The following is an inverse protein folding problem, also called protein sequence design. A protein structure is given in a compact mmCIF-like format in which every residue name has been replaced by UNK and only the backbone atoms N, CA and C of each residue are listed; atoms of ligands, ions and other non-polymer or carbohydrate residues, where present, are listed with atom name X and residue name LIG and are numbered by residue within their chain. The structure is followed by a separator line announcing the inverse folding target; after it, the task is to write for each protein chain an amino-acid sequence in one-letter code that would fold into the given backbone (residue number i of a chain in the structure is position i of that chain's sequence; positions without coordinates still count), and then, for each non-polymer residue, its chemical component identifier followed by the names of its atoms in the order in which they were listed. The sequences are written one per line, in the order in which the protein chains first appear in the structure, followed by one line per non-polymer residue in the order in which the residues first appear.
data_IF_220768938781
#
_entry.id   IF_220768938781
#
_cell.length_a   1.000
_cell.length_b   1.000
_cell.length_c   1.000
_cell.angle_alpha   90.00
_cell.angle_beta   90.00
_cell.angle_gamma   90.00
#
_symmetry.space_group_name_H-M   'P 1'
#
loop_
_entity.id
_entity.type
_entity.pdbx_description
1 polymer ?
#
# COMPACT_ATOMS: atom_id res chain seq x y z
N UNK A 1 -19.42 74.18 -51.49
CA UNK A 1 -17.89 74.15 -50.85
C UNK A 1 -18.45 72.92 -49.53
N UNK A 2 -17.77 71.80 -50.03
CA UNK A 2 -18.18 70.41 -49.47
C UNK A 2 -16.64 70.29 -48.22
N UNK A 3 -16.78 69.79 -46.71
CA UNK A 3 -15.72 70.16 -45.87
C UNK A 3 -15.78 68.45 -46.15
N UNK A 4 -14.12 67.29 -46.17
CA UNK A 4 -14.39 66.00 -46.39
C UNK A 4 -14.58 65.61 -44.54
N UNK A 5 -15.20 64.85 -44.24
CA UNK A 5 -15.03 63.88 -43.10
C UNK A 5 -13.94 62.73 -42.88
N UNK A 6 -12.97 63.10 -42.04
CA UNK A 6 -12.50 62.29 -41.62
C UNK A 6 -12.59 61.12 -40.83
N UNK A 7 -12.19 59.76 -41.13
CA UNK A 7 -12.99 58.65 -40.46
C UNK A 7 -11.23 58.17 -39.91
N UNK A 8 -11.19 58.37 -37.93
CA UNK A 8 -10.51 58.36 -37.30
C UNK A 8 -10.74 56.44 -36.89
N UNK A 9 -10.08 55.60 -37.67
CA UNK A 9 -10.00 53.97 -37.48
C UNK A 9 -8.88 54.00 -36.20
N UNK A 10 -9.77 53.72 -34.89
CA UNK A 10 -8.96 53.32 -33.72
C UNK A 10 -8.53 51.79 -33.74
N UNK A 11 -7.47 51.74 -33.80
CA UNK A 11 -6.32 50.20 -33.58
C UNK A 11 -7.00 49.89 -32.10
N UNK A 12 -7.90 48.61 -31.56
CA UNK A 12 -7.46 48.21 -30.54
C UNK A 12 -6.90 47.28 -30.79
N UNK A 13 -5.67 46.91 -29.48
CA UNK A 13 -4.82 46.09 -29.31
C UNK A 13 -5.73 45.07 -28.59
N UNK A 14 -5.89 43.99 -28.79
CA UNK A 14 -5.65 42.95 -27.76
C UNK A 14 -4.59 42.58 -27.38
N UNK A 15 -4.58 42.49 -26.12
CA UNK A 15 -4.11 42.14 -25.30
C UNK A 15 -4.20 40.32 -25.00
N UNK A 16 -3.05 39.25 -26.18
CA UNK A 16 -3.25 38.04 -25.33
C UNK A 16 -3.04 37.84 -23.91
N UNK A 17 -3.98 37.50 -23.22
CA UNK A 17 -3.54 36.54 -21.88
C UNK A 17 -2.88 35.59 -22.54
N UNK A 18 -1.30 35.21 -21.80
CA UNK A 18 -0.78 33.98 -22.15
C UNK A 18 -0.82 33.79 -21.01
N UNK A 19 -1.97 32.03 -21.22
CA UNK A 19 -2.35 31.36 -19.96
C UNK A 19 -1.08 30.44 -19.58
N UNK A 20 -0.41 30.49 -18.68
CA UNK A 20 1.27 29.83 -18.41
C UNK A 20 0.27 28.58 -17.94
N UNK A 21 -0.03 27.04 -18.28
CA UNK A 21 -0.55 25.99 -17.99
C UNK A 21 0.35 26.13 -16.44
N UNK A 22 -0.20 26.09 -15.39
CA UNK A 22 -0.23 25.38 -14.05
C UNK A 22 0.44 23.93 -14.05
N UNK A 23 1.76 24.00 -13.53
CA UNK A 23 2.01 22.94 -13.55
C UNK A 23 1.59 21.89 -12.08
N UNK A 24 1.37 20.56 -12.97
CA UNK A 24 0.67 19.89 -11.81
C UNK A 24 1.69 20.17 -10.88
N UNK A 25 1.23 20.09 -9.06
CA UNK A 25 2.52 20.00 -8.14
C UNK A 25 2.62 18.55 -8.19
N UNK A 26 3.94 18.35 -7.64
CA UNK A 26 5.12 17.40 -7.65
C UNK A 26 4.35 16.03 -7.26
N UNK A 27 4.26 14.90 -6.78
CA UNK A 27 3.42 13.91 -6.45
C UNK A 27 4.51 13.78 -4.66
N UNK A 28 3.62 13.47 -4.08
CA UNK A 28 4.32 13.93 -2.54
C UNK A 28 5.11 12.50 -3.22
N UNK A 29 6.55 12.36 -2.28
CA UNK A 29 7.34 10.95 -1.79
C UNK A 29 6.55 10.12 -0.92
N UNK A 30 6.69 8.73 -1.53
CA UNK A 30 5.97 7.71 -0.78
C UNK A 30 7.23 7.01 -0.31
N UNK A 31 7.11 7.15 1.20
CA UNK A 31 8.00 6.66 2.60
C UNK A 31 7.47 5.52 2.94
N UNK A 32 7.51 4.14 1.92
CA UNK A 32 7.07 2.98 2.50
C UNK A 32 6.99 2.08 2.85
N UNK A 33 6.53 1.50 4.45
CA UNK A 33 6.92 0.59 4.87
C UNK A 33 6.14 -0.83 4.57
N UNK A 34 6.53 -1.66 3.96
CA UNK A 34 6.35 -3.10 4.03
C UNK A 34 6.40 -3.90 5.16
N UNK A 35 5.17 -4.13 5.93
CA UNK A 35 5.28 -4.66 7.51
C UNK A 35 4.34 -5.83 7.38
N UNK A 36 5.19 -6.96 7.90
CA UNK A 36 4.90 -8.33 7.64
C UNK A 36 5.08 -9.57 7.79
N UNK A 37 5.27 -10.71 7.56
CA UNK A 37 6.03 -11.61 7.77
C UNK A 37 6.80 -12.24 6.79
N UNK A 38 6.63 -13.79 6.68
CA UNK A 38 7.20 -14.35 5.32
C UNK A 38 7.11 -13.95 4.14
N UNK A 39 5.66 -13.44 3.72
CA UNK A 39 5.20 -13.24 2.40
C UNK A 39 6.24 -11.61 1.98
N UNK A 40 5.73 -10.92 3.07
CA UNK A 40 6.02 -9.73 3.04
C UNK A 40 7.68 -9.71 2.82
N UNK A 41 8.26 -10.68 3.47
CA UNK A 41 10.01 -10.67 3.36
C UNK A 41 10.20 -11.52 2.36
N UNK A 42 9.75 -12.23 1.71
CA UNK A 42 10.06 -12.66 0.33
C UNK A 42 10.13 -14.24 0.02
N UNK A 43 9.96 -14.91 1.20
CA UNK A 43 9.87 -16.18 1.10
C UNK A 43 8.83 -16.86 -0.01
N UNK A 44 9.81 -17.62 -1.32
CA UNK A 44 8.94 -18.22 -1.88
C UNK A 44 9.67 -17.06 -3.19
N UNK A 45 10.14 -16.19 -3.39
CA UNK A 45 10.77 -15.89 -4.58
C UNK A 45 11.77 -15.82 -4.83
N UNK A 46 12.44 -16.13 -6.08
CA UNK A 46 13.76 -16.64 -6.64
C UNK A 46 14.83 -15.46 -6.17
N UNK A 47 14.62 -14.08 -5.61
CA UNK A 47 15.30 -13.22 -5.56
C UNK A 47 15.51 -12.62 -3.89
N UNK A 48 14.28 -13.09 -3.20
CA UNK A 48 13.64 -13.07 -2.14
C UNK A 48 13.22 -11.27 -2.12
N UNK A 49 12.86 -10.74 -3.51
CA UNK A 49 12.17 -9.46 -3.51
C UNK A 49 10.72 -9.03 -3.00
N UNK A 50 10.23 -10.28 -2.44
CA UNK A 50 8.45 -10.25 -2.79
C UNK A 50 7.87 -9.38 -4.15
N UNK A 51 6.54 -8.88 -3.75
CA UNK A 51 6.15 -8.29 -4.48
C UNK A 51 6.52 -6.74 -4.00
N UNK A 52 7.83 -6.09 -3.62
CA UNK A 52 8.31 -4.84 -2.85
C UNK A 52 9.00 -4.32 -4.45
N UNK A 53 9.71 -5.34 -5.09
CA UNK A 53 10.59 -4.84 -6.70
C UNK A 53 9.52 -4.38 -7.40
N UNK A 54 8.82 -5.50 -7.87
CA UNK A 54 7.86 -5.48 -9.21
C UNK A 54 6.51 -3.96 -8.23
N UNK A 55 6.17 -3.92 -7.24
CA UNK A 55 5.81 -2.99 -6.94
C UNK A 55 6.73 -1.48 -7.20
N UNK A 56 7.64 -1.26 -6.80
CA UNK A 56 8.11 -0.44 -7.01
C UNK A 56 8.48 -0.04 -8.33
N UNK A 57 9.00 -0.49 -9.37
CA UNK A 57 8.87 -0.57 -10.52
C UNK A 57 7.46 0.01 -11.41
N UNK A 58 6.42 -0.48 -10.74
CA UNK A 58 5.08 -0.05 -11.24
C UNK A 58 5.05 1.44 -10.68
N UNK A 59 5.21 1.88 -9.61
CA UNK A 59 4.93 3.00 -8.88
C UNK A 59 6.06 4.27 -9.60
N UNK A 60 6.92 3.89 -9.62
CA UNK A 60 8.16 4.65 -10.39
C UNK A 60 8.20 4.97 -11.87
N UNK A 61 7.61 3.91 -12.70
CA UNK A 61 6.99 3.91 -13.98
C UNK A 61 5.60 4.77 -14.27
N UNK A 62 4.81 4.75 -13.22
CA UNK A 62 3.71 6.06 -13.10
C UNK A 62 4.24 7.73 -12.34
N UNK A 63 5.31 7.75 -12.29
CA UNK A 63 6.15 9.12 -12.22
C UNK A 63 5.97 9.07 -10.55
N UNK A 64 6.05 7.98 -9.79
CA UNK A 64 5.87 8.09 -8.26
C UNK A 64 7.41 8.14 -7.74
N UNK A 65 7.82 9.09 -6.52
CA UNK A 65 9.12 8.47 -6.20
C UNK A 65 8.87 8.23 -4.61
N UNK A 66 9.68 6.33 -4.73
CA UNK A 66 9.12 5.81 -3.94
C UNK A 66 10.77 5.38 -2.96
N UNK A 67 10.59 5.60 -1.65
CA UNK A 67 11.39 4.75 -0.85
C UNK A 67 10.95 3.78 0.22
N UNK A 68 11.43 2.34 0.18
CA UNK A 68 11.16 1.82 1.54
C UNK A 68 12.14 1.93 2.41
N UNK A 69 11.59 1.75 3.38
CA UNK A 69 11.46 2.10 5.16
C UNK A 69 11.34 1.14 5.80
N UNK A 70 12.31 -0.07 6.81
CA UNK A 70 12.12 -1.15 7.91
C UNK A 70 13.48 -1.10 8.37
N UNK A 71 13.49 -2.00 9.31
CA UNK A 71 15.04 -1.99 10.29
C UNK A 71 15.28 -3.33 9.90
N UNK A 72 14.98 -4.20 8.44
CA UNK A 72 15.91 -5.11 7.82
C UNK A 72 15.80 -5.25 6.52
N UNK A 73 16.09 -5.40 5.35
CA UNK A 73 16.60 -5.82 4.14
C UNK A 73 16.67 -7.21 4.03
N UNK A 74 15.96 -7.33 2.47
CA UNK A 74 15.67 -8.57 2.03
C UNK A 74 15.60 -8.63 0.12
N UNK A 75 16.04 -9.49 -0.16
CA UNK A 75 15.65 -9.21 -2.27
C UNK A 75 17.49 -8.10 -2.51
N UNK A 76 17.30 -8.47 -4.12
CA UNK A 76 18.68 -8.29 -5.00
C UNK A 76 17.97 -6.94 -5.85
N UNK A 77 17.38 -5.74 -5.06
CA UNK A 77 17.49 -4.58 -5.18
C UNK A 77 18.06 -3.44 -4.39
N UNK A 78 18.23 -2.59 -4.82
CA UNK A 78 18.93 -1.42 -4.03
C UNK A 78 17.87 -0.82 -2.68
N UNK A 79 16.68 -0.79 -2.69
CA UNK A 79 15.47 -0.15 -1.89
C UNK A 79 14.90 -1.09 -1.34
N UNK A 80 15.68 -2.43 -1.14
CA UNK A 80 15.29 -3.87 0.00
C UNK A 80 14.81 -3.36 1.30
N UNK A 81 14.63 -2.72 1.47
CA UNK A 81 14.35 -2.38 3.44
C UNK A 81 12.97 -3.11 3.60
N UNK A 82 12.75 -3.57 4.44
CA UNK A 82 11.79 -4.65 5.07
C UNK A 82 11.30 -4.24 6.48
N UNK A 83 9.93 -4.08 7.03
CA UNK A 83 9.72 -4.75 8.24
C UNK A 83 8.74 -5.77 8.69
N UNK A 84 9.50 -6.78 7.76
CA UNK A 84 8.89 -8.24 8.42
C UNK A 84 9.78 -9.27 8.63
N UNK A 85 9.08 -10.00 9.35
CA UNK A 85 9.85 -11.68 10.00
C UNK A 85 9.40 -12.62 9.58
N UNK A 86 9.69 -13.87 9.00
CA UNK A 86 9.45 -14.90 8.63
C UNK A 86 8.79 -15.57 10.04
N UNK A 87 7.58 -16.51 9.63
CA UNK A 87 6.62 -16.63 11.07
C UNK A 87 5.47 -16.09 12.00
N UNK A 88 6.21 -14.77 11.65
CA UNK A 88 5.24 -13.46 13.12
C UNK A 88 3.74 -13.95 12.55
N UNK A 89 2.92 -14.06 13.46
CA UNK A 89 1.85 -13.70 14.00
C UNK A 89 1.13 -11.86 13.93
N UNK A 90 0.31 -11.69 14.01
CA UNK A 90 -0.63 -10.34 14.10
C UNK A 90 0.42 -9.42 15.33
N UNK A 91 0.40 -10.45 16.23
CA UNK A 91 0.95 -9.62 17.79
C UNK A 91 2.44 -9.43 17.55
N UNK A 92 2.61 -10.20 17.13
CA UNK A 92 4.65 -10.10 16.56
C UNK A 92 5.22 -8.84 15.62
N UNK A 93 3.98 -9.23 14.40
CA UNK A 93 4.26 -7.62 13.67
C UNK A 93 3.62 -6.53 14.15
N UNK A 94 2.71 -6.34 15.21
CA UNK A 94 2.51 -5.04 15.90
C UNK A 94 3.40 -4.69 16.72
N UNK A 95 4.65 -5.57 17.66
CA UNK A 95 5.36 -5.35 18.28
C UNK A 95 6.65 -4.98 17.62
N UNK A 96 6.79 -5.49 16.20
CA UNK A 96 7.55 -4.62 15.17
C UNK A 96 7.71 -3.52 14.93
N UNK A 97 6.39 -2.94 14.33
CA UNK A 97 5.65 -1.79 13.98
C UNK A 97 5.76 -0.84 15.18
N UNK A 98 5.49 -1.27 16.56
CA UNK A 98 5.77 -0.50 17.29
C UNK A 98 6.92 0.00 17.64
N UNK A 99 8.54 -0.27 17.51
CA UNK A 99 9.33 -0.14 17.44
C UNK A 99 9.86 0.61 16.47
N UNK A 100 9.43 0.22 15.14
CA UNK A 100 9.78 0.65 13.87
C UNK A 100 9.37 1.89 13.28
N UNK A 101 7.87 2.24 13.59
CA UNK A 101 7.14 3.11 13.20
C UNK A 101 7.67 4.47 14.02
N UNK A 102 7.92 5.00 14.82
CA UNK A 102 8.35 6.11 15.64
C UNK A 102 9.94 6.77 14.91
N UNK A 103 10.68 5.05 14.72
CA UNK A 103 12.15 5.65 14.04
C UNK A 103 12.10 6.24 13.10
N UNK A 104 11.24 5.37 11.93
CA UNK A 104 11.22 5.61 10.41
C UNK A 104 10.54 6.58 9.96
N UNK A 105 9.18 6.55 10.71
CA UNK A 105 8.25 7.83 10.34
C UNK A 105 7.47 8.05 8.63
N UNK A 106 6.84 6.61 8.73
CA UNK A 106 6.09 5.73 7.24
C UNK A 106 5.30 7.00 6.89
N UNK A 107 4.74 7.36 5.50
CA UNK A 107 3.50 8.39 5.19
C UNK A 107 3.11 7.48 4.26
N UNK A 108 3.30 5.48 4.52
CA UNK A 108 2.34 4.97 3.93
C UNK A 108 2.83 3.36 4.45
N UNK A 109 1.55 2.37 5.15
CA UNK A 109 2.26 1.77 5.59
C UNK A 109 1.32 0.29 5.03
N UNK A 110 2.02 -0.64 4.29
CA UNK A 110 1.88 -1.86 3.50
C UNK A 110 1.01 -2.73 4.72
N UNK A 111 0.38 -3.28 5.27
CA UNK A 111 0.12 -4.44 6.22
C UNK A 111 -0.58 -5.68 5.81
N UNK A 112 0.38 -6.83 5.65
CA UNK A 112 -0.06 -8.29 5.33
C UNK A 112 0.26 -9.14 6.75
N UNK A 113 -0.68 -9.39 7.12
CA UNK A 113 -0.63 -9.87 9.01
C UNK A 113 -1.64 -10.83 8.66
N UNK A 114 -1.63 -12.12 9.35
CA UNK A 114 -2.18 -12.92 9.88
C UNK A 114 -2.37 -14.55 9.36
N UNK A 115 -1.42 -14.46 8.51
CA UNK A 115 -1.15 -15.48 7.74
C UNK A 115 -0.33 -16.90 8.42
N UNK A 116 0.37 -16.67 9.31
CA UNK A 116 0.61 -17.65 10.58
C UNK A 116 -0.01 -17.99 11.62
N UNK A 117 -1.27 -17.16 12.04
CA UNK A 117 -2.21 -17.56 13.49
C UNK A 117 -2.87 -18.81 12.99
N UNK A 118 -3.25 -18.96 11.56
CA UNK A 118 -4.10 -20.03 10.77
C UNK A 118 -2.88 -21.05 10.49
N UNK A 119 -2.05 -21.20 11.00
CA UNK A 119 -0.85 -22.82 10.85
C UNK A 119 -1.15 -23.60 11.48
N UNK A 120 -2.03 -23.40 12.38
CA UNK A 120 -2.57 -24.82 13.01
C UNK A 120 -4.24 -25.40 12.30
N UNK A 121 -4.26 -24.24 11.90
CA UNK A 121 -6.45 -23.97 10.97
C UNK A 121 -6.96 -23.44 12.12
N UNK A 122 -8.63 -24.06 12.76
CA UNK A 122 -9.32 -23.24 13.75
C UNK A 122 -9.48 -21.98 13.17
N UNK A 123 -10.11 -21.26 14.33
CA UNK A 123 -10.45 -19.87 14.78
C UNK A 123 -9.48 -19.12 15.25
N UNK A 124 -9.55 -17.72 15.08
CA UNK A 124 -8.91 -16.94 15.62
C UNK A 124 -9.74 -15.67 15.55
N UNK A 125 -10.33 -15.48 16.75
CA UNK A 125 -11.36 -14.73 17.18
C UNK A 125 -11.08 -13.26 17.45
N UNK A 126 -9.92 -13.05 17.28
CA UNK A 126 -9.48 -11.38 18.18
C UNK A 126 -8.00 -10.86 17.55
N UNK A 127 -8.55 -11.31 15.73
CA UNK A 127 -7.73 -10.98 14.62
C UNK A 127 -8.18 -9.72 14.48
N UNK A 128 -9.17 -9.64 14.43
CA UNK A 128 -9.56 -7.79 14.33
C UNK A 128 -9.49 -7.28 14.59
N UNK A 129 -9.58 -7.22 16.06
CA UNK A 129 -9.53 -6.31 17.25
C UNK A 129 -7.99 -6.29 17.66
N UNK A 130 -6.76 -6.99 16.99
CA UNK A 130 -5.43 -7.26 17.37
C UNK A 130 -4.98 -6.03 16.03
N UNK A 131 -5.46 -6.51 14.98
CA UNK A 131 -4.92 -5.64 13.65
C UNK A 131 -5.42 -4.07 13.68
N UNK A 132 -6.78 -3.86 14.15
CA UNK A 132 -6.94 -2.54 14.46
C UNK A 132 -6.31 -1.95 15.53
N UNK A 133 -6.15 -2.58 16.75
CA UNK A 133 -4.88 -1.84 17.81
C UNK A 133 -3.70 -1.75 17.31
N UNK A 134 -3.10 -2.36 16.47
CA UNK A 134 -1.72 -2.22 15.70
C UNK A 134 -2.23 -0.86 14.85
N UNK A 135 -2.77 -0.66 13.92
CA UNK A 135 -3.21 0.35 13.16
C UNK A 135 -3.31 1.38 14.19
N UNK A 136 -3.94 1.54 15.01
CA UNK A 136 -4.39 2.71 15.79
C UNK A 136 -3.04 3.34 16.47
N UNK A 137 -2.08 2.09 16.79
CA UNK A 137 -0.35 2.31 17.05
C UNK A 137 0.14 3.10 15.99
N UNK A 138 -0.22 2.59 15.24
CA UNK A 138 0.57 3.19 13.74
C UNK A 138 0.10 4.75 14.08
N UNK A 139 -1.00 5.25 13.25
CA UNK A 139 -1.63 6.31 13.52
C UNK A 139 -1.18 7.29 14.83
N UNK A 140 -0.91 6.50 15.82
CA UNK A 140 -0.45 7.29 17.06
C UNK A 140 1.64 7.96 16.87
N UNK A 141 1.78 6.40 16.47
CA UNK A 141 3.23 6.93 16.55
C UNK A 141 3.73 7.40 15.36
N UNK A 142 2.98 8.01 13.74
CA UNK A 142 3.16 8.40 12.67
C UNK A 142 1.82 8.58 11.94
N UNK A 143 1.71 10.24 12.93
CA UNK A 143 -0.02 10.83 12.41
C UNK A 143 -0.49 11.13 11.03
N UNK A 144 1.11 10.95 10.67
CA UNK A 144 0.95 11.30 8.76
C UNK A 144 0.17 10.07 8.04
N UNK A 145 0.76 9.05 8.55
CA UNK A 145 0.67 7.57 7.93
C UNK A 145 -0.94 7.60 7.39
N UNK A 146 -0.79 7.06 5.96
CA UNK A 146 -1.90 6.23 5.38
C UNK A 146 -1.34 4.68 5.52
N UNK A 147 -2.81 3.51 5.84
CA UNK A 147 -2.79 2.25 6.41
C UNK A 147 -3.44 2.01 4.82
N UNK A 148 -2.83 0.71 4.56
CA UNK A 148 -3.73 -0.36 3.41
C UNK A 148 -2.93 -1.46 3.88
N UNK A 149 -4.45 -2.08 4.41
CA UNK A 149 -4.61 -3.75 4.98
C UNK A 149 -4.67 -4.13 3.57
N UNK A 150 -4.30 -5.69 3.65
CA UNK A 150 -4.61 -6.43 2.54
C UNK A 150 -5.27 -7.53 3.41
N UNK A 151 -6.09 -8.68 2.49
CA UNK A 151 -6.98 -9.74 3.55
C UNK A 151 -5.95 -10.71 2.64
N UNK A 152 -5.91 -11.85 3.77
CA UNK A 152 -4.60 -12.74 3.53
C UNK A 152 -5.10 -14.09 2.14
N UNK A 153 -3.63 -14.00 1.75
CA UNK A 153 -4.02 -14.96 0.41
C UNK A 153 -4.16 -16.30 0.89
N UNK A 154 -4.90 -17.26 -0.52
CA UNK A 154 -5.67 -18.24 -0.19
C UNK A 154 -3.96 -19.54 0.18
N UNK A 155 -4.01 -20.52 0.77
CA UNK A 155 -3.76 -21.69 1.18
C UNK A 155 -4.10 -23.06 0.47
N UNK A 156 -2.91 -23.72 0.22
CA UNK A 156 -3.43 -25.55 -0.41
C UNK A 156 -3.95 -26.10 0.92
N UNK A 157 -3.88 -25.86 1.96
CA UNK A 157 -4.18 -26.43 2.87
C UNK A 157 -5.97 -26.26 3.93
N UNK A 158 -6.51 -27.28 3.32
CA UNK A 158 -8.22 -26.80 3.53
C UNK A 158 -8.23 -25.79 4.62
N UNK A 159 -7.82 -26.44 6.12
CA UNK A 159 -8.30 -26.52 7.23
C UNK A 159 -7.58 -24.45 7.68
N UNK A 160 -6.37 -24.15 6.87
CA UNK A 160 -5.45 -23.38 7.56
C UNK A 160 -6.03 -22.13 6.28
N UNK A 161 -6.99 -22.76 5.45
CA UNK A 161 -7.42 -21.49 4.28
C UNK A 161 -8.83 -21.17 4.97
N UNK A 162 -9.61 -22.05 5.68
CA UNK A 162 -10.79 -21.69 6.04
C UNK A 162 -10.91 -21.03 7.09
N UNK A 163 -9.60 -21.18 8.21
CA UNK A 163 -9.39 -20.15 9.07
C UNK A 163 -8.87 -18.51 8.55
N UNK A 164 -8.22 -18.56 7.37
CA UNK A 164 -8.03 -17.16 7.02
C UNK A 164 -9.07 -16.69 6.22
N UNK A 165 -9.93 -17.32 6.03
CA UNK A 165 -11.19 -16.66 5.12
C UNK A 165 -12.06 -15.84 6.79
N UNK A 166 -11.76 -16.80 7.45
CA UNK A 166 -12.55 -16.29 9.05
C UNK A 166 -11.88 -14.58 9.58
N UNK A 167 -10.65 -14.61 9.38
CA UNK A 167 -10.10 -13.59 9.25
C UNK A 167 -9.94 -12.77 8.73
N UNK A 168 -10.52 -12.56 7.31
CA UNK A 168 -10.32 -11.59 6.29
C UNK A 168 -12.19 -11.18 6.56
N UNK A 169 -13.03 -12.30 7.16
CA UNK A 169 -14.48 -11.67 7.24
C UNK A 169 -14.57 -10.57 8.87
N UNK A 170 -12.92 -10.36 9.11
CA UNK A 170 -13.36 -9.26 10.48
C UNK A 170 -12.23 -8.78 9.89
N UNK A 171 -11.37 -8.46 9.10
CA UNK A 171 -10.60 -7.69 8.55
C UNK A 171 -11.41 -6.59 7.41
N UNK A 172 -12.53 -6.79 7.03
CA UNK A 172 -13.57 -6.35 6.37
C UNK A 172 -14.80 -5.97 7.12
N UNK A 173 -15.17 -6.36 8.48
CA UNK A 173 -15.13 -5.35 9.64
C UNK A 173 -14.83 -4.15 10.03
N UNK A 174 -13.16 -4.69 10.08
CA UNK A 174 -12.37 -3.34 10.11
C UNK A 174 -12.12 -2.32 9.56
N UNK A 175 -12.05 -3.05 8.26
CA UNK A 175 -12.29 -1.65 7.72
C UNK A 175 -13.76 -1.34 6.97
N UNK A 176 -14.69 -1.22 7.51
CA UNK A 176 -15.93 -0.57 7.74
C UNK A 176 -15.55 0.67 8.47
N UNK A 177 -15.59 0.16 9.37
CA UNK A 177 -14.93 1.13 10.87
C UNK A 177 -13.71 1.97 10.27
N UNK A 178 -12.78 1.77 9.54
CA UNK A 178 -11.54 2.71 9.62
C UNK A 178 -11.98 3.56 8.39
N UNK A 179 -13.17 2.93 7.52
CA UNK A 179 -13.75 4.01 6.31
C UNK A 179 -14.49 5.25 7.35
N UNK A 180 -15.79 5.21 7.98
CA UNK A 180 -16.50 5.36 8.20
C UNK A 180 -15.84 6.56 9.80
N UNK A 181 -14.86 6.22 9.85
CA UNK A 181 -14.33 7.14 11.17
C UNK A 181 -13.27 8.13 10.07
N UNK A 182 -13.47 8.31 8.76
CA UNK A 182 -12.76 9.15 7.79
C UNK A 182 -10.56 8.53 7.89
N UNK A 183 -10.87 7.91 8.42
CA UNK A 183 -9.02 7.49 8.51
C UNK A 183 -8.57 7.19 7.68
N UNK A 184 -7.34 7.54 6.57
CA UNK A 184 -6.02 7.55 5.69
C UNK A 184 -6.23 5.80 5.36
N UNK A 185 -6.82 5.26 5.24
CA UNK A 185 -7.66 4.16 5.30
C UNK A 185 -7.76 3.33 3.97
N UNK A 186 -6.84 2.36 3.75
CA UNK A 186 -7.90 1.28 2.79
C UNK A 186 -7.23 -0.24 2.98
N UNK A 187 -8.28 -1.17 2.13
CA UNK A 187 -8.30 -2.41 2.18
C UNK A 187 -8.03 -3.01 0.69
N UNK A 188 -6.88 -3.86 0.78
CA UNK A 188 -6.93 -4.65 -0.78
C UNK A 188 -7.07 -6.08 -0.61
N UNK A 189 -7.90 -6.62 -1.47
CA UNK A 189 -8.15 -8.11 -1.23
C UNK A 189 -7.08 -9.12 -2.40
N UNK A 190 -6.18 -9.70 -1.80
CA UNK A 190 -5.52 -10.63 -2.46
C UNK A 190 -6.03 -11.95 -2.19
N UNK A 191 -7.56 -11.83 -2.44
CA UNK A 191 -8.26 -13.57 -2.92
C UNK A 191 -9.61 -13.13 -4.50
N UNK A 192 -9.32 -11.66 -4.83
CA UNK A 192 -9.49 -11.15 -5.92
C UNK A 192 -9.37 -11.49 -7.30
N UNK A 193 -9.69 -12.17 -8.19
CA UNK A 193 -9.51 -12.90 -9.45
C UNK A 193 -8.16 -12.22 -10.05
N UNK A 194 -7.11 -10.84 -9.93
CA UNK A 194 -6.03 -10.11 -10.20
C UNK A 194 -4.97 -10.92 -9.12
N UNK A 195 -5.90 -11.48 -7.81
CA UNK A 195 -4.44 -12.21 -6.70
C UNK A 195 -4.00 -13.06 -7.02
N UNK A 196 -2.92 -13.64 -6.08
CA UNK A 196 -2.29 -14.95 -6.61
C UNK A 196 -3.33 -16.05 -6.60
N UNK A 197 -3.84 -16.62 -7.06
CA UNK A 197 -4.09 -18.11 -6.92
C UNK A 197 -3.34 -19.13 -6.48
N UNK A 198 -4.28 -20.29 -5.97
CA UNK A 198 -2.98 -21.92 -6.14
C UNK A 198 -1.92 -22.24 -6.69
N UNK A 199 -2.29 -21.79 -7.69
CA UNK A 199 -1.62 -21.82 -8.97
C UNK A 199 -0.10 -20.93 -9.04
N UNK A 200 -0.85 -19.92 -8.22
CA UNK A 200 0.63 -19.16 -7.70
C UNK A 200 1.62 -19.00 -7.09
N UNK A 201 1.59 -20.15 -6.27
CA UNK A 201 2.09 -20.41 -4.60
C UNK A 201 3.41 -21.42 -5.15
N UNK A 202 4.41 -20.96 -4.53
CA UNK A 202 5.92 -21.89 -4.83
C UNK A 202 5.60 -22.98 -3.57
N UNK A 203 5.34 -23.23 -2.60
CA UNK A 203 4.56 -24.01 -1.64
C UNK A 203 3.03 -23.55 -1.50
N UNK A 204 2.74 -24.06 -0.22
CA UNK A 204 1.45 -24.12 0.50
C UNK A 204 0.57 -22.98 0.56
N UNK A 205 1.75 -21.74 0.80
CA UNK A 205 0.88 -20.79 1.42
C UNK A 205 1.75 -19.55 0.72
N UNK A 206 3.25 -19.40 -0.07
CA UNK A 206 4.27 -18.62 -0.10
C UNK A 206 4.12 -18.39 -1.77
N UNK A 207 4.03 -17.08 -2.26
CA UNK A 207 3.83 -17.19 -3.89
C UNK A 207 5.32 -17.10 -4.74
N UNK A 208 4.75 -18.06 -5.32
CA UNK A 208 6.31 -17.75 -6.19
C UNK A 208 6.33 -16.35 -7.53
N UNK A 209 7.40 -16.15 -8.23
CA UNK A 209 7.33 -15.13 -8.27
C UNK A 209 6.44 -14.10 -8.92
N UNK A 210 5.77 -15.00 -10.30
CA UNK A 210 4.40 -14.35 -10.94
C UNK A 210 3.38 -14.08 -9.82
N UNK A 211 3.06 -15.28 -8.74
CA UNK A 211 2.57 -14.59 -7.60
C UNK A 211 2.67 -13.32 -7.13
N UNK A 212 4.36 -13.47 -6.40
CA UNK A 212 4.43 -11.64 -6.10
C UNK A 212 4.52 -10.82 -7.60
N UNK A 213 4.57 -10.34 -8.54
CA UNK A 213 4.11 -9.80 -9.55
C UNK A 213 1.81 -9.05 -9.66
N UNK A 214 1.68 -10.41 -9.16
CA UNK A 214 0.12 -10.28 -9.04
C UNK A 214 -0.13 -9.19 -7.71
N UNK A 215 0.57 -9.81 -6.88
CA UNK A 215 0.52 -9.23 -5.20
C UNK A 215 1.03 -7.76 -5.42
N UNK A 216 2.13 -7.53 -6.75
CA UNK A 216 2.52 -6.10 -6.64
C UNK A 216 1.30 -5.23 -7.08
N UNK A 217 0.32 -5.92 -8.08
CA UNK A 217 -0.40 -5.13 -8.89
C UNK A 217 -1.60 -5.18 -8.07
N UNK A 218 -1.77 -5.74 -7.46
CA UNK A 218 -3.48 -5.35 -6.33
C UNK A 218 -2.75 -3.92 -5.45
N UNK A 219 -1.30 -3.99 -4.97
CA UNK A 219 -0.80 -3.56 -3.75
C UNK A 219 -1.27 -1.70 -4.43
N UNK A 220 -0.59 -1.31 -5.70
CA UNK A 220 -0.59 -0.44 -6.52
C UNK A 220 -1.94 0.07 -6.53
N UNK A 221 -2.54 -0.69 -6.78
CA UNK A 221 -4.26 -0.79 -7.17
C UNK A 221 -4.43 0.13 -5.63
N UNK A 222 -4.49 -0.41 -4.95
CA UNK A 222 -4.72 0.33 -3.43
C UNK A 222 -4.16 1.88 -3.11
N UNK A 223 -2.88 1.83 -3.43
CA UNK A 223 -1.86 3.46 -3.14
C UNK A 223 -2.58 3.93 -4.32
N UNK A 224 -3.06 3.25 -5.47
CA UNK A 224 -3.44 4.55 -6.37
C UNK A 224 -4.97 5.54 -5.58
N UNK A 225 -5.52 4.20 -5.03
CA UNK A 225 -6.92 4.77 -4.52
C UNK A 225 -6.47 6.31 -3.74
N UNK A 226 -5.84 5.57 -2.35
CA UNK A 226 -5.11 6.55 -1.25
C UNK A 226 -4.98 7.79 -2.30
N UNK A 227 -4.04 7.69 -3.01
CA UNK A 227 -3.11 8.88 -3.43
C UNK A 227 -3.98 9.64 -4.17
N UNK A 228 -5.57 9.09 -5.10
CA UNK A 228 -6.59 9.84 -5.48
C UNK A 228 -7.21 10.82 -4.53
N UNK A 229 -7.48 10.01 -3.48
CA UNK A 229 -7.93 10.59 -2.61
C UNK A 229 -6.87 11.33 -1.34
N UNK A 230 -5.94 11.74 -1.96
CA UNK A 230 -5.29 12.79 -0.86
C UNK A 230 -5.22 12.15 0.23
N UNK A 231 -4.52 11.15 0.39
CA UNK A 231 -4.75 10.90 1.97
C UNK A 231 -3.05 10.21 2.19
N UNK A 232 -2.31 10.45 1.15
CA UNK A 232 -0.75 10.94 1.24
C UNK A 232 -0.33 12.09 1.32
N UNK A 233 0.67 12.42 2.52
CA UNK A 233 1.09 13.35 2.99
C UNK A 233 2.28 13.48 2.83
N UNK A 234 3.10 14.51 2.67
CA UNK A 234 4.81 14.78 3.17
C UNK A 234 5.37 13.62 4.10
N UNK A 235 6.46 12.78 4.06
CA UNK A 235 6.56 12.02 5.09
C UNK A 235 7.77 13.28 6.79
N UNK A 236 7.59 13.09 7.59
CA UNK A 236 7.72 14.00 8.50
C UNK A 236 9.42 13.99 8.54
#
# INVERSE_FOLDING_TARGET
MQLPLVISMGSASVLALSIVPRQAPAPVPLRIMSLGASVTFGVGSTTGDSYRKDLQDLLVSQGMNVTYVGTKANGDFTNNAVEATPGFKINQIAAAADKAVPLLQPNLVLVDAGTNNCNKGGTVPDAGANVTAMINNIYTQSPGSTVILTSILANKIPAQDACRVDINAQYAAVATQFQQSGAKFAIVDMRSPDAPGLNDLNDTRHPNDGGYVKMANVWATGIQEVVSKGFITPPN
#
